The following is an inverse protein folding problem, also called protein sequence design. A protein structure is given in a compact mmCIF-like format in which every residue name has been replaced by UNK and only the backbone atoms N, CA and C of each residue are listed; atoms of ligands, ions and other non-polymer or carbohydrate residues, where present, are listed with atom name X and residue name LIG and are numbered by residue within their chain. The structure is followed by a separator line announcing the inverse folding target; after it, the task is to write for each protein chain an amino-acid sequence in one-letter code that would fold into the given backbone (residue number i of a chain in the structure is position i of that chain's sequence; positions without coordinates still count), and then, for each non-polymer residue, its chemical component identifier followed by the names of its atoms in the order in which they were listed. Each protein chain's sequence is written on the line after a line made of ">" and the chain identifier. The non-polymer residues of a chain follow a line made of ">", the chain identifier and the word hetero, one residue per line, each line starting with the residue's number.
data_IF_520732243567
#
_entry.id   IF_520732243567
#
_cell.length_a   1.000
_cell.length_b   1.000
_cell.length_c   1.000
_cell.angle_alpha   90.00
_cell.angle_beta   90.00
_cell.angle_gamma   90.00
#
_symmetry.space_group_name_H-M   'P 1'
#
loop_
_entity.id
_entity.type
_entity.pdbx_description
1 polymer ?
#
# COMPACT_ATOMS: atom_id res chain seq x y z
N UNK A 1 19.03 1.25 8.48
CA UNK A 1 17.73 0.98 8.89
C UNK A 1 17.69 0.57 10.66
N UNK A 2 18.36 0.08 11.67
CA UNK A 2 18.53 0.22 13.26
C UNK A 2 18.49 1.66 13.60
N UNK A 3 19.60 1.94 13.15
CA UNK A 3 20.16 3.81 13.64
C UNK A 3 18.87 4.29 13.24
N UNK A 4 18.16 4.59 12.09
CA UNK A 4 16.92 4.98 11.85
C UNK A 4 15.39 4.76 12.16
N UNK A 5 15.23 3.74 12.58
CA UNK A 5 14.00 3.62 13.41
C UNK A 5 14.32 3.37 14.83
N UNK A 6 15.13 2.85 15.40
CA UNK A 6 15.76 3.17 17.05
C UNK A 6 14.62 4.36 17.47
N UNK A 7 14.38 5.82 16.89
CA UNK A 7 13.62 6.60 18.00
C UNK A 7 11.93 5.90 18.05
N UNK A 8 11.64 5.36 17.15
CA UNK A 8 10.22 4.60 17.11
C UNK A 8 10.32 3.16 17.75
N UNK A 9 10.90 2.99 18.44
CA UNK A 9 10.98 1.61 19.39
C UNK A 9 9.91 1.08 20.03
N UNK A 10 9.59 2.40 20.63
CA UNK A 10 8.30 2.05 21.72
C UNK A 10 6.98 2.14 21.20
N UNK A 11 6.70 2.92 19.78
CA UNK A 11 5.41 3.50 19.54
C UNK A 11 5.59 2.95 17.63
N UNK A 12 6.10 1.25 17.51
CA UNK A 12 6.25 1.18 16.01
C UNK A 12 6.32 -0.15 16.38
N UNK A 13 6.43 -0.77 15.29
CA UNK A 13 6.55 -2.10 14.61
C UNK A 13 6.84 -2.00 13.42
N UNK A 14 7.89 -3.36 13.13
CA UNK A 14 8.99 -3.83 11.80
C UNK A 14 8.80 -5.41 11.50
N UNK A 15 7.93 -5.54 10.58
CA UNK A 15 8.08 -6.94 10.03
C UNK A 15 8.92 -7.06 8.73
N UNK A 16 9.58 -8.46 8.55
CA UNK A 16 10.44 -8.56 7.62
C UNK A 16 9.74 -9.18 6.43
N UNK A 17 10.27 -9.32 5.70
CA UNK A 17 10.03 -10.37 4.26
C UNK A 17 8.22 -11.10 4.56
N UNK A 18 7.26 -9.95 4.25
CA UNK A 18 6.44 -10.01 4.87
C UNK A 18 5.77 -10.29 4.06
N UNK A 19 4.80 -11.30 4.14
CA UNK A 19 3.87 -12.42 3.01
C UNK A 19 2.71 -11.23 2.23
N UNK A 20 2.31 -11.35 1.16
CA UNK A 20 1.80 -10.85 0.80
C UNK A 20 0.71 -11.89 -0.19
N UNK A 21 -0.46 -12.40 0.41
CA UNK A 21 -0.74 -13.51 -0.05
C UNK A 21 -1.18 -13.88 -1.51
N UNK A 22 -2.09 -12.74 -1.86
CA UNK A 22 -2.48 -12.88 -3.26
C UNK A 22 -1.76 -12.69 -4.18
N UNK A 23 -0.72 -12.06 -4.26
CA UNK A 23 0.49 -11.98 -5.09
C UNK A 23 1.61 -13.10 -5.04
N UNK A 24 1.19 -13.77 -3.68
CA UNK A 24 2.62 -14.54 -3.72
C UNK A 24 4.08 -13.94 -3.63
N UNK A 25 3.90 -12.79 -3.39
CA UNK A 25 5.18 -12.48 -3.14
C UNK A 25 5.54 -11.74 -2.07
N UNK A 26 6.26 -11.37 -1.26
CA UNK A 26 7.02 -10.43 -0.06
C UNK A 26 7.29 -9.18 -0.01
N UNK A 27 6.95 -8.42 0.76
CA UNK A 27 7.25 -6.68 0.82
C UNK A 27 8.85 -7.18 1.77
N UNK A 28 9.74 -6.00 1.31
CA UNK A 28 11.41 -6.73 1.82
C UNK A 28 10.87 -5.77 3.67
N UNK A 29 10.46 -4.76 3.84
CA UNK A 29 10.19 -4.54 5.21
C UNK A 29 8.84 -3.93 5.27
N UNK A 30 8.07 -4.06 6.07
CA UNK A 30 6.62 -3.14 6.75
C UNK A 30 6.93 -2.53 7.99
N UNK A 31 7.02 -1.44 7.77
CA UNK A 31 7.48 -0.44 9.48
C UNK A 31 5.85 0.39 9.30
N UNK A 32 5.10 -0.20 10.68
CA UNK A 32 4.41 0.11 11.61
C UNK A 32 4.55 1.33 12.35
N UNK A 33 4.58 2.85 12.12
CA UNK A 33 4.69 3.92 13.30
C UNK A 33 3.51 4.78 13.35
N UNK A 34 2.68 4.96 14.40
CA UNK A 34 1.85 5.86 14.67
C UNK A 34 0.35 6.01 14.06
N UNK A 35 0.43 4.70 13.23
CA UNK A 35 -0.84 3.94 12.47
C UNK A 35 -0.87 4.60 11.29
N UNK A 36 0.82 5.00 10.67
CA UNK A 36 1.11 4.99 9.11
C UNK A 36 1.93 3.81 8.87
N UNK A 37 1.34 3.01 7.95
CA UNK A 37 2.17 1.21 7.23
C UNK A 37 2.56 2.26 6.11
N UNK A 38 4.58 2.10 6.51
CA UNK A 38 5.62 2.29 5.26
C UNK A 38 6.06 0.67 4.87
N UNK A 39 5.94 0.75 3.62
CA UNK A 39 6.23 -0.27 2.69
C UNK A 39 7.52 -0.25 1.97
N UNK A 40 8.42 -0.76 2.77
CA UNK A 40 9.76 -0.73 2.00
C UNK A 40 10.61 -1.81 1.07
N UNK A 41 10.58 -1.50 -0.24
CA UNK A 41 11.52 -2.37 -0.95
C UNK A 41 12.77 -2.00 -0.99
N UNK A 42 13.55 -2.53 -1.13
CA UNK A 42 15.39 -2.71 -0.47
C UNK A 42 15.81 -3.17 -2.17
N UNK A 43 16.52 -2.66 -2.94
CA UNK A 43 17.50 -2.87 -3.98
C UNK A 43 18.59 -2.86 -3.53
N UNK A 44 19.55 -3.91 -3.98
CA UNK A 44 21.14 -4.05 -4.07
C UNK A 44 22.27 -2.64 -4.40
N UNK A 45 22.94 -2.62 -3.72
CA UNK A 45 23.73 -1.15 -3.63
C UNK A 45 24.13 -1.05 -4.67
N UNK A 46 24.05 -1.79 -5.40
CA UNK A 46 24.42 -1.44 -7.33
C UNK A 46 23.66 -1.33 -8.15
N UNK A 47 22.76 -0.97 -7.50
CA UNK A 47 21.50 -0.56 -8.81
C UNK A 47 20.80 1.11 -8.21
N UNK A 48 20.46 1.07 -9.16
CA UNK A 48 19.71 2.65 -9.22
C UNK A 48 17.90 2.37 -9.17
N UNK A 49 17.40 3.60 -8.95
CA UNK A 49 16.25 3.83 -8.46
C UNK A 49 15.76 3.08 -10.46
N UNK A 50 14.57 2.25 -10.02
CA UNK A 50 13.87 2.05 -11.46
C UNK A 50 12.43 1.66 -11.12
N UNK A 51 11.74 2.01 -12.56
CA UNK A 51 10.59 2.21 -12.32
C UNK A 51 9.53 0.86 -11.90
N UNK A 52 10.43 -0.40 -12.37
CA UNK A 52 9.92 -1.92 -11.96
C UNK A 52 9.75 -1.58 -10.39
N UNK A 53 10.99 -1.27 -9.80
CA UNK A 53 10.58 -1.47 -8.13
C UNK A 53 9.47 -0.69 -7.71
N UNK A 54 9.63 0.83 -8.23
CA UNK A 54 8.73 1.88 -7.93
C UNK A 54 7.00 1.29 -8.11
N UNK A 55 6.76 0.33 -9.11
CA UNK A 55 5.70 -0.31 -9.60
C UNK A 55 5.20 -1.62 -8.80
N UNK A 56 6.30 -2.21 -8.11
CA UNK A 56 6.43 -3.37 -7.41
C UNK A 56 5.86 -3.06 -5.64
N UNK A 57 6.09 -1.73 -5.32
CA UNK A 57 6.17 -1.26 -3.76
C UNK A 57 4.91 -0.41 -3.79
N UNK A 58 4.40 0.14 -5.00
CA UNK A 58 3.39 0.42 -4.74
C UNK A 58 1.65 -0.57 -5.09
N UNK A 59 2.49 -1.56 -5.92
CA UNK A 59 1.39 -2.93 -5.90
C UNK A 59 1.21 -3.63 -5.11
N UNK A 60 2.64 -3.62 -3.99
CA UNK A 60 2.52 -4.01 -2.19
C UNK A 60 1.55 -2.92 -1.52
N UNK A 61 1.57 -2.09 -1.44
CA UNK A 61 0.72 -0.95 -0.45
C UNK A 61 -0.58 -1.16 -0.89
N UNK A 62 -1.19 -0.90 -2.06
CA UNK A 62 -2.73 -1.01 -3.05
C UNK A 62 -2.90 -2.44 -2.61
N UNK A 63 -2.45 -3.61 -2.64
CA UNK A 63 -2.89 -5.11 -2.19
C UNK A 63 -3.02 -4.62 -0.67
N UNK A 64 -2.25 -4.51 0.42
CA UNK A 64 -2.44 -4.45 1.74
C UNK A 64 -3.83 -3.14 2.01
N UNK A 65 -3.82 -1.88 0.73
CA UNK A 65 -4.79 -1.41 1.44
C UNK A 65 -5.83 -1.67 1.20
N UNK A 66 -6.14 -2.74 -0.17
CA UNK A 66 -7.68 -3.07 -0.57
C UNK A 66 -8.05 -4.41 0.38
N UNK A 67 -7.27 -5.50 0.84
CA UNK A 67 -7.20 -6.58 1.22
C UNK A 67 -7.45 -7.19 2.84
N UNK A 68 -5.74 -6.50 2.95
CA UNK A 68 -5.95 -6.28 4.92
C UNK A 68 -6.73 -5.68 5.58
N UNK A 69 -7.49 -6.02 6.20
CA UNK A 69 -8.62 -5.60 7.43
C UNK A 69 -7.84 -3.95 7.90
N UNK A 70 -6.84 -5.11 8.67
CA UNK A 70 -6.21 -3.74 9.44
C UNK A 70 -5.50 -2.74 9.10
N UNK A 71 -5.47 -2.64 7.25
CA UNK A 71 -5.02 -1.54 6.50
C UNK A 71 -5.87 -0.52 6.49
N UNK A 72 -7.17 -0.84 6.44
CA UNK A 72 -8.67 -0.28 5.48
C UNK A 72 -8.32 1.09 6.08
N UNK A 73 -8.19 1.54 7.44
CA UNK A 73 -8.37 2.94 7.77
C UNK A 73 -6.90 3.43 7.86
N UNK A 74 -5.85 2.92 7.84
CA UNK A 74 -4.48 3.64 7.86
C UNK A 74 -4.04 4.12 6.61
N UNK A 75 -3.05 4.74 6.79
CA UNK A 75 -2.55 5.96 5.51
C UNK A 75 -0.73 4.74 5.32
N UNK A 76 -1.13 4.38 4.03
CA UNK A 76 -0.01 3.62 2.97
C UNK A 76 1.66 4.93 2.59
N UNK A 77 2.37 4.42 2.90
CA UNK A 77 3.43 5.17 2.24
C UNK A 77 4.46 4.26 1.53
N UNK A 78 4.39 3.78 0.35
CA UNK A 78 5.21 2.57 -0.34
C UNK A 78 6.64 3.48 -0.91
N UNK A 79 7.73 3.00 -0.67
CA UNK A 79 9.04 3.11 -0.68
C UNK A 79 10.15 2.00 -1.58
N UNK A 80 10.12 2.80 -2.33
CA UNK A 80 11.96 2.13 -2.83
C UNK A 80 12.96 2.32 -1.86
N UNK A 81 13.88 2.05 -1.60
CA UNK A 81 15.23 2.36 -0.67
C UNK A 81 16.55 1.48 -2.12
N UNK A 82 17.17 2.37 -2.19
CA UNK A 82 18.79 2.26 -3.03
C UNK A 82 19.39 2.76 -2.49
N UNK A 83 20.22 2.26 -1.33
CA UNK A 83 21.46 2.29 -0.39
C UNK A 83 22.36 3.33 -0.88
N UNK A 84 22.73 3.39 -1.82
CA UNK A 84 24.22 3.89 -2.32
C UNK A 84 23.87 4.95 -3.43
N UNK A 85 22.51 5.45 -3.76
CA UNK A 85 22.10 6.04 -4.32
C UNK A 85 22.13 7.72 -4.15
N UNK A 86 22.21 9.03 -4.69
CA UNK A 86 22.67 9.90 -4.39
C UNK A 86 21.70 10.78 -3.90
N UNK A 87 21.94 11.58 -2.62
CA UNK A 87 20.94 12.49 -2.66
C UNK A 87 20.03 13.62 -3.70
N UNK A 88 20.20 13.95 -4.43
CA UNK A 88 19.53 14.53 -5.58
C UNK A 88 18.97 13.78 -6.31
N UNK A 89 18.71 12.68 -6.48
CA UNK A 89 17.95 11.60 -7.20
C UNK A 89 16.98 11.02 -6.22
N UNK A 90 17.03 11.59 -4.99
CA UNK A 90 15.93 11.13 -4.21
C UNK A 90 14.78 11.81 -3.87
N UNK A 91 13.34 11.57 -4.00
CA UNK A 91 12.41 11.97 -3.70
C UNK A 91 11.83 11.61 -2.38
N UNK A 92 11.44 12.52 -1.84
CA UNK A 92 10.24 12.54 -0.52
C UNK A 92 9.23 13.34 -0.50
N UNK A 93 8.88 14.16 -2.09
CA UNK A 93 7.46 14.43 -1.74
C UNK A 93 6.95 13.59 -2.61
N UNK A 94 5.25 13.55 -2.32
CA UNK A 94 4.34 12.66 -2.54
C UNK A 94 2.98 13.21 -3.12
N UNK A 95 2.26 12.56 -3.72
CA UNK A 95 0.89 13.11 -3.85
C UNK A 95 0.23 12.07 -2.96
N UNK A 96 -0.82 12.57 -2.55
CA UNK A 96 -1.65 12.07 -1.80
C UNK A 96 -2.96 11.58 -2.54
N UNK A 97 -3.49 10.30 -2.60
CA UNK A 97 -5.36 9.96 -3.13
C UNK A 97 -5.87 9.46 -2.54
N UNK A 98 -7.14 9.80 -2.68
CA UNK A 98 -8.41 9.39 -1.63
C UNK A 98 -8.35 8.41 -0.91
N UNK A 99 -7.70 7.18 -1.49
CA UNK A 99 -7.82 6.15 -0.72
C UNK A 99 -6.75 5.95 0.18
N UNK A 100 -5.63 6.88 0.81
CA UNK A 100 -4.73 6.37 2.00
C UNK A 100 -3.63 6.18 1.02
N UNK A 101 -3.56 5.42 0.00
CA UNK A 101 -2.11 5.24 -0.30
C UNK A 101 -1.52 6.36 -1.02
N UNK A 102 -0.03 6.57 -0.50
CA UNK A 102 0.65 7.77 -1.71
C UNK A 102 1.48 7.46 -2.42
N UNK A 103 1.55 8.21 -3.61
CA UNK A 103 2.62 7.82 -4.23
C UNK A 103 4.21 7.49 -3.91
N UNK A 104 5.06 6.27 -4.43
CA UNK A 104 5.89 5.58 -4.20
C UNK A 104 6.55 6.98 -4.56
N UNK A 105 8.00 6.86 -3.04
CA UNK A 105 8.39 8.15 -3.08
C UNK A 105 10.12 7.07 -3.44
N UNK A 106 10.91 7.98 -3.33
CA UNK A 106 12.20 7.05 -3.96
C UNK A 106 13.21 7.86 -3.09
N UNK A 107 13.93 6.79 -2.01
CA UNK A 107 15.03 7.30 -0.83
C UNK A 107 16.44 6.64 -1.01
N UNK A 108 17.90 6.98 -0.62
CA UNK A 108 18.92 6.29 0.08
C UNK A 108 18.84 6.08 1.13
N UNK A 109 19.95 4.99 1.80
CA UNK A 109 19.77 4.68 3.71
C UNK A 109 19.69 5.92 3.99
N UNK A 110 20.76 7.44 3.71
CA UNK A 110 20.69 8.14 4.49
C UNK A 110 19.01 9.25 4.57
N UNK A 111 18.74 9.21 3.33
CA UNK A 111 17.06 10.25 3.05
C UNK A 111 16.01 9.35 4.18
N UNK A 112 16.08 7.79 3.97
CA UNK A 112 15.38 7.12 4.53
C UNK A 112 14.78 7.71 5.91
N UNK A 113 15.91 7.89 7.27
CA UNK A 113 14.84 8.63 8.04
C UNK A 113 14.16 10.06 8.03
N UNK A 114 14.46 10.95 7.73
CA UNK A 114 14.37 12.16 6.92
C UNK A 114 12.80 11.49 6.12
N UNK A 115 12.70 10.95 5.15
CA UNK A 115 11.07 11.06 5.11
C UNK A 115 10.24 10.19 5.54
N UNK A 116 10.55 9.81 6.73
CA UNK A 116 9.79 9.04 7.84
C UNK A 116 9.62 9.81 8.86
N UNK A 117 10.52 10.96 9.11
CA UNK A 117 9.63 12.36 10.03
C UNK A 117 8.90 12.69 9.22
N UNK A 118 9.05 13.09 7.96
CA UNK A 118 8.63 14.12 7.06
C UNK A 118 6.79 13.43 6.99
N UNK A 119 7.07 12.36 6.87
CA UNK A 119 5.29 12.01 6.94
C UNK A 119 4.90 11.64 8.10
N UNK A 120 5.60 11.30 9.35
CA UNK A 120 4.95 11.54 10.30
C UNK A 120 4.32 12.92 11.18
N UNK A 121 5.73 13.92 10.59
CA UNK A 121 4.48 15.06 10.85
C UNK A 121 3.70 15.85 10.10
N UNK A 122 3.62 15.42 8.73
CA UNK A 122 2.52 16.35 7.84
C UNK A 122 1.79 15.92 7.48
N UNK A 123 1.55 13.84 7.73
CA UNK A 123 0.27 13.49 7.30
C UNK A 123 -0.81 13.51 8.39
N UNK A 124 -1.89 13.59 8.06
CA UNK A 124 -3.05 13.09 8.60
C UNK A 124 -3.36 11.70 9.07
N UNK A 125 -2.63 11.45 9.89
CA UNK A 125 -3.25 9.66 10.32
C UNK A 125 -4.06 9.77 11.42
N UNK A 126 -4.47 8.56 11.74
CA UNK A 126 -5.23 8.47 13.59
C UNK A 126 -3.48 7.09 14.21
N UNK A 127 -3.47 7.80 15.12
CA UNK A 127 -2.20 7.75 15.95
C UNK A 127 -2.99 6.43 16.72
N UNK A 128 -1.96 5.23 16.67
CA UNK A 128 -2.12 3.57 16.93
C UNK A 128 -1.10 3.46 18.29
N UNK A 129 -1.46 2.54 18.72
CA UNK A 129 -0.82 1.77 20.04
C UNK A 129 0.26 0.48 19.19
N UNK A 130 1.09 0.04 19.70
CA UNK A 130 2.00 -1.16 19.76
C UNK A 130 0.59 -2.45 19.76
N UNK A 131 0.33 -2.29 20.25
CA UNK A 131 -1.35 -3.50 20.22
C UNK A 131 -1.89 -3.32 18.60
N UNK A 132 -2.33 -2.22 18.08
CA UNK A 132 -2.66 -2.20 17.73
C UNK A 132 -2.04 -2.72 16.07
N UNK A 133 -0.59 -2.47 16.24
CA UNK A 133 0.45 -3.24 15.19
C UNK A 133 0.47 -4.80 15.07
N UNK A 134 0.17 -4.98 16.51
CA UNK A 134 -0.02 -6.68 16.82
C UNK A 134 -1.12 -7.36 16.19
N UNK A 135 -2.25 -6.45 16.54
CA UNK A 135 -3.84 -6.89 15.70
C UNK A 135 -3.51 -6.56 14.06
N UNK A 136 -2.80 -5.58 13.89
CA UNK A 136 -2.43 -5.66 12.40
C UNK A 136 -2.20 -6.56 11.16
N UNK A 137 -0.74 -6.99 12.10
CA UNK A 137 0.11 -8.25 11.47
C UNK A 137 -1.02 -9.42 11.67
N UNK A 138 -2.01 -9.72 12.64
CA UNK A 138 -2.78 -10.72 12.53
C UNK A 138 -4.21 -10.32 11.99
N UNK A 139 -4.65 -9.10 11.34
CA UNK A 139 -6.06 -8.92 10.57
C UNK A 139 -6.30 -10.11 9.62
N UNK A 140 -7.11 -10.55 8.92
CA UNK A 140 -7.91 -10.72 8.06
C UNK A 140 -6.72 -9.75 6.55
N UNK A 141 -7.30 -11.24 6.00
CA UNK A 141 -6.66 -10.74 4.05
C UNK A 141 -7.77 -11.64 3.43
N UNK A 142 -8.24 -10.78 3.10
CA UNK A 142 -9.67 -10.99 2.64
C UNK A 142 -9.75 -10.30 0.82
N UNK A 143 -8.83 -11.49 0.01
CA UNK A 143 -8.76 -10.92 -1.46
C UNK A 143 -9.80 -11.21 -2.01
N UNK A 144 -10.61 -10.21 -2.52
CA UNK A 144 -11.78 -10.30 -4.32
C UNK A 144 -11.41 -12.14 -4.80
N UNK A 145 -12.26 -12.28 -4.66
CA UNK A 145 -11.45 -14.09 -5.79
C UNK A 145 -11.57 -13.26 -7.16
N UNK A 146 -10.56 -14.69 -7.31
CA UNK A 146 -10.34 -14.28 -8.81
C UNK A 146 -11.57 -14.35 -9.99
N UNK A 147 -11.25 -13.98 -10.94
CA UNK A 147 -12.43 -14.25 -12.01
C UNK A 147 -13.08 -15.54 -12.46
N UNK A 148 -12.18 -16.71 -12.10
CA UNK A 148 -11.60 -18.16 -12.50
C UNK A 148 -12.77 -18.77 -10.54
N UNK A 149 -12.41 -17.92 -10.12
CA UNK A 149 -12.66 -18.43 -8.48
C UNK A 149 -14.30 -18.23 -8.68
N UNK A 150 -14.04 -16.44 -8.72
CA UNK A 150 -15.88 -16.25 -8.90
C UNK A 150 -16.78 -17.21 -9.90
N UNK A 151 -16.40 -17.52 -11.06
CA UNK A 151 -16.85 -18.43 -11.62
C UNK A 151 -17.17 -19.65 -11.63
N UNK A 152 -16.23 -20.62 -10.97
CA UNK A 152 -16.58 -21.73 -10.29
C UNK A 152 -17.25 -21.25 -8.88
N UNK A 153 -17.42 -20.25 -7.90
CA UNK A 153 -18.46 -20.38 -7.10
C UNK A 153 -19.69 -19.90 -7.74
N UNK A 154 -19.74 -19.07 -8.58
CA UNK A 154 -21.12 -18.92 -9.56
C UNK A 154 -21.72 -20.26 -9.90
N UNK A 155 -20.51 -21.12 -10.34
CA UNK A 155 -21.32 -22.51 -11.37
C UNK A 155 -21.54 -23.51 -10.27
N UNK A 156 -20.98 -23.71 -9.12
CA UNK A 156 -21.38 -24.39 -8.10
C UNK A 156 -22.18 -23.53 -7.13
N UNK A 157 -22.29 -22.74 -6.51
CA UNK A 157 -23.69 -22.06 -5.27
C UNK A 157 -24.71 -21.13 -6.06
N UNK A 158 -24.11 -20.71 -6.78
CA UNK A 158 -25.57 -19.92 -8.22
C UNK A 158 -25.16 -18.24 -7.13
N UNK A 159 -23.85 -18.13 -6.11
CA UNK A 159 -23.71 -17.18 -5.56
C UNK A 159 -22.66 -16.57 -5.23
N UNK A 160 -22.21 -15.34 -5.41
CA UNK A 160 -20.47 -15.01 -5.19
C UNK A 160 -20.97 -14.00 -4.03
N UNK A 161 -20.69 -14.16 -2.86
CA UNK A 161 -20.78 -13.34 -1.45
C UNK A 161 -20.51 -12.30 -1.42
N UNK A 162 -18.96 -12.26 -1.94
CA UNK A 162 -18.05 -11.39 -2.14
C UNK A 162 -18.05 -10.34 -3.06
N UNK A 163 -19.07 -10.97 -4.03
CA UNK A 163 -19.58 -9.71 -5.37
C UNK A 163 -20.78 -8.96 -4.98
N UNK A 164 -21.17 -9.99 -3.99
CA UNK A 164 -22.62 -8.68 -3.28
C UNK A 164 -22.39 -8.00 -2.38
N UNK A 165 -21.55 -8.02 -1.12
CA UNK A 165 -20.85 -7.40 0.09
C UNK A 165 -20.59 -6.18 -0.48
N UNK A 166 -20.35 -5.35 -2.00
CA UNK A 166 -20.05 -4.19 -2.08
C UNK A 166 -21.30 -3.63 -3.27
N UNK A 167 -22.75 -4.17 -2.99
CA UNK A 167 -23.48 -3.47 -3.62
C UNK A 167 -23.69 -1.65 -3.36
N UNK A 168 -23.25 -1.45 -2.78
CA UNK A 168 -23.43 0.24 -2.63
C UNK A 168 -23.31 1.10 -3.72
N UNK A 169 -22.15 0.52 -4.22
CA UNK A 169 -21.20 1.52 -5.57
C UNK A 169 -21.52 1.27 -6.98
N UNK A 170 -22.22 -0.24 -6.98
CA UNK A 170 -22.78 -0.70 -8.76
C UNK A 170 -23.12 0.40 -9.22
N UNK A 171 -24.09 1.18 -9.13
CA UNK A 171 -25.16 1.95 -9.66
C UNK A 171 -24.48 3.27 -9.60
N UNK A 172 -23.42 3.74 -9.04
CA UNK A 172 -22.64 4.67 -9.08
C UNK A 172 -21.89 4.71 -10.04
N UNK A 173 -21.34 3.02 -10.23
CA UNK A 173 -19.99 3.29 -11.18
C UNK A 173 -20.70 2.96 -12.75
N UNK A 174 -21.42 2.35 -12.49
CA UNK A 174 -22.66 2.32 -13.61
C UNK A 174 -22.86 3.36 -14.56
N UNK A 175 -23.34 4.47 -13.45
CA UNK A 175 -23.66 6.04 -14.21
C UNK A 175 -22.13 6.32 -14.30
N UNK A 176 -21.70 6.34 -13.75
CA UNK A 176 -19.93 6.90 -14.04
C UNK A 176 -19.51 6.58 -15.21
N UNK A 177 -19.55 5.49 -15.97
CA UNK A 177 -19.54 4.75 -17.06
C UNK A 177 -20.28 5.30 -17.83
N UNK A 178 -21.64 5.17 -18.01
CA UNK A 178 -22.04 5.39 -18.55
C UNK A 178 -22.20 6.99 -19.51
N UNK A 179 -21.81 8.32 -18.64
CA UNK A 179 -21.31 9.17 -18.59
C UNK A 179 -20.31 9.36 -19.49
N UNK A 180 -18.90 9.00 -18.92
CA UNK A 180 -17.90 9.28 -19.45
C UNK A 180 -18.12 8.49 -21.21
N UNK A 181 -18.80 7.25 -21.35
CA UNK A 181 -19.05 6.89 -22.67
C UNK A 181 -19.49 8.12 -23.43
N UNK A 182 -21.00 8.57 -22.85
CA UNK A 182 -21.56 9.20 -23.42
C UNK A 182 -20.85 10.21 -23.92
N UNK A 183 -19.82 11.52 -23.33
CA UNK A 183 -19.01 12.03 -23.53
C UNK A 183 -18.13 11.91 -24.24
N UNK A 184 -17.43 10.86 -24.02
CA UNK A 184 -16.64 10.34 -25.46
C UNK A 184 -17.53 10.28 -26.46
N UNK A 185 -18.55 10.09 -26.88
CA UNK A 185 -19.40 9.85 -28.18
C UNK A 185 -19.36 11.57 -28.50
N UNK A 186 -19.78 12.19 -27.84
CA UNK A 186 -19.97 13.87 -28.49
C UNK A 186 -19.12 14.66 -28.66
N UNK A 187 -17.30 13.98 -28.43
CA UNK A 187 -16.12 14.29 -28.83
C UNK A 187 -15.74 14.12 -30.15
N UNK A 188 -16.44 13.01 -30.59
CA UNK A 188 -15.94 12.39 -32.12
C UNK A 188 -17.18 12.66 -33.20
#
# INVERSE_FOLDING_TARGET
>A
MKTVLRPYAERGSVYFEYNIPRMGRRADVIVLIDGIVFVLEFKTANQEFSREAMVQVWDYALDLKNFQEGSLDRVLLPIQVVPNEKDRNCTIESKHFEDNVYEPIQVNTQKLGEAIKHFLANVTHVPCSRQDDDLWAKSGYEPTPTIIEAAVALFEENTVEDITKHDGDIDLTAKCLERIICECREKR
#
